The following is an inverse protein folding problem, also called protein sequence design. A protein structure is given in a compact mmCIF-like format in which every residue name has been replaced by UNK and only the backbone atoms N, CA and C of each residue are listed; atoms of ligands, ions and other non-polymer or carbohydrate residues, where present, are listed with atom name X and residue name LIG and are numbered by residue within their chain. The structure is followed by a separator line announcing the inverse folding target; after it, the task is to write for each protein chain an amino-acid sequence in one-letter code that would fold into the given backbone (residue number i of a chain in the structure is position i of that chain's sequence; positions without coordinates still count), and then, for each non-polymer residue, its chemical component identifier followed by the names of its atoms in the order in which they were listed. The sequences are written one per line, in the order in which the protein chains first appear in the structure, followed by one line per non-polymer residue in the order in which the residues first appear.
data_IF_556528360826
#
_entry.id   IF_556528360826
#
_cell.length_a   1.000
_cell.length_b   1.000
_cell.length_c   1.000
_cell.angle_alpha   90.00
_cell.angle_beta   90.00
_cell.angle_gamma   90.00
#
_symmetry.space_group_name_H-M   'P 1'
#
loop_
_entity.id
_entity.type
_entity.pdbx_description
1 polymer ?
#
# COMPACT_ATOMS: atom_id res chain seq x y z
N UNK A 1 86.07 9.44 -39.99
CA UNK A 1 87.51 9.10 -39.86
C UNK A 1 87.15 8.07 -40.79
N UNK A 2 88.02 8.05 -41.56
CA UNK A 2 88.70 7.39 -43.32
C UNK A 2 87.87 5.98 -43.34
N UNK A 3 87.25 5.89 -43.90
CA UNK A 3 86.47 5.13 -45.18
C UNK A 3 88.01 4.25 -45.80
N UNK A 4 88.26 2.99 -45.30
CA UNK A 4 88.46 1.84 -46.26
C UNK A 4 88.35 1.34 -47.13
N UNK A 5 88.40 2.48 -48.23
CA UNK A 5 88.66 1.69 -50.02
C UNK A 5 88.73 0.15 -50.20
N UNK A 6 88.13 -0.70 -50.99
CA UNK A 6 88.33 -2.37 -50.89
C UNK A 6 89.48 -2.00 -51.87
N UNK A 7 90.84 -1.52 -51.99
CA UNK A 7 91.63 -1.55 -53.22
C UNK A 7 92.57 -1.66 -52.50
N UNK A 8 92.45 -1.51 -51.32
CA UNK A 8 93.96 -1.42 -49.98
C UNK A 8 94.12 -3.18 -49.68
N UNK A 9 94.14 -4.30 -50.56
CA UNK A 9 94.96 -5.29 -50.72
C UNK A 9 96.34 -5.17 -50.12
N UNK A 10 96.54 -5.55 -48.99
CA UNK A 10 98.14 -5.89 -48.72
C UNK A 10 98.50 -6.71 -50.24
N UNK A 11 100.00 -6.14 -50.30
CA UNK A 11 100.78 -6.86 -51.22
C UNK A 11 100.99 -8.13 -51.67
N UNK A 12 100.68 -9.74 -50.66
CA UNK A 12 100.05 -10.73 -51.30
C UNK A 12 99.23 -11.17 -51.97
N UNK A 13 97.88 -10.25 -52.20
CA UNK A 13 96.90 -10.65 -52.79
C UNK A 13 97.06 -11.10 -53.81
N UNK A 14 97.61 -10.31 -54.67
CA UNK A 14 97.76 -10.26 -56.18
C UNK A 14 97.77 -11.36 -57.02
N UNK A 15 97.84 -12.47 -57.16
CA UNK A 15 98.45 -13.60 -57.64
C UNK A 15 97.10 -14.97 -57.33
N UNK A 16 96.36 -14.42 -57.10
CA UNK A 16 94.49 -15.36 -56.72
C UNK A 16 93.61 -15.98 -58.00
N UNK A 17 93.25 -17.34 -58.02
CA UNK A 17 92.26 -17.25 -59.24
C UNK A 17 90.69 -16.46 -58.87
N UNK A 18 90.10 -16.32 -59.81
CA UNK A 18 89.12 -15.36 -59.82
C UNK A 18 87.81 -16.28 -58.48
N UNK A 19 88.22 -17.90 -58.53
CA UNK A 19 87.30 -18.78 -57.55
C UNK A 19 87.80 -18.34 -56.26
N UNK A 20 89.20 -18.34 -56.02
CA UNK A 20 89.48 -17.78 -54.47
C UNK A 20 89.25 -16.50 -54.03
N UNK A 21 89.18 -15.39 -54.57
CA UNK A 21 88.79 -14.35 -54.83
C UNK A 21 87.10 -13.95 -54.03
N UNK A 22 86.03 -15.16 -54.89
CA UNK A 22 85.05 -15.01 -54.42
C UNK A 22 84.47 -15.91 -52.73
N UNK A 23 85.46 -17.23 -52.84
CA UNK A 23 85.74 -17.53 -51.58
C UNK A 23 85.93 -16.77 -50.52
N UNK A 24 86.81 -15.72 -50.24
CA UNK A 24 87.45 -15.09 -49.66
C UNK A 24 86.36 -13.70 -49.66
N UNK A 25 85.84 -13.67 -50.42
CA UNK A 25 84.77 -12.14 -50.10
C UNK A 25 83.31 -12.48 -49.90
N UNK A 26 83.49 -14.14 -50.06
CA UNK A 26 81.99 -14.66 -49.23
C UNK A 26 82.25 -15.05 -48.09
N UNK A 27 83.70 -15.20 -47.54
CA UNK A 27 84.21 -15.39 -45.33
C UNK A 27 83.75 -14.56 -45.10
N UNK A 28 84.47 -13.32 -45.62
CA UNK A 28 84.34 -12.04 -45.14
C UNK A 28 82.89 -11.56 -45.20
N UNK A 29 82.15 -11.92 -45.70
CA UNK A 29 80.95 -11.15 -45.90
C UNK A 29 79.85 -12.02 -45.01
N UNK A 30 79.94 -13.69 -44.68
CA UNK A 30 79.69 -14.36 -43.62
C UNK A 30 80.00 -14.33 -42.06
N UNK A 31 81.16 -14.13 -42.34
CA UNK A 31 81.93 -13.17 -40.98
C UNK A 31 81.41 -11.74 -40.52
N UNK A 32 80.81 -11.05 -41.93
CA UNK A 32 80.31 -9.67 -41.46
C UNK A 32 79.30 -9.80 -40.72
N UNK A 33 78.26 -11.04 -41.72
CA UNK A 33 76.97 -11.37 -41.06
C UNK A 33 76.58 -11.72 -39.32
N UNK A 34 77.46 -12.63 -39.63
CA UNK A 34 77.55 -13.02 -38.21
C UNK A 34 77.96 -12.09 -36.96
N UNK A 35 78.94 -11.54 -37.06
CA UNK A 35 79.75 -10.08 -35.99
C UNK A 35 78.56 -9.20 -36.15
N UNK A 36 77.50 -9.22 -37.15
CA UNK A 36 76.20 -8.23 -37.22
C UNK A 36 75.42 -8.66 -36.85
N UNK A 37 75.16 -10.03 -36.80
CA UNK A 37 74.11 -10.73 -36.32
C UNK A 37 74.25 -10.96 -34.60
N UNK A 38 75.42 -11.44 -34.24
CA UNK A 38 75.76 -11.69 -32.72
C UNK A 38 75.54 -9.98 -31.54
N UNK A 39 76.00 -8.48 -32.56
CA UNK A 39 75.49 -7.35 -32.37
C UNK A 39 73.72 -7.42 -32.42
N UNK A 40 73.41 -7.86 -33.77
CA UNK A 40 71.51 -8.07 -33.47
C UNK A 40 70.96 -8.57 -31.96
N UNK A 41 71.19 -9.94 -31.85
CA UNK A 41 70.96 -10.67 -31.02
C UNK A 41 71.11 -9.85 -29.41
N UNK A 42 72.31 -9.25 -29.36
CA UNK A 42 72.54 -8.61 -27.93
C UNK A 42 71.12 -7.30 -27.64
N UNK A 43 70.88 -6.87 -28.76
CA UNK A 43 70.02 -5.38 -28.87
C UNK A 43 68.31 -6.10 -28.82
N UNK A 44 68.10 -7.34 -29.42
CA UNK A 44 67.00 -7.96 -28.80
C UNK A 44 66.91 -8.61 -27.39
N UNK A 45 67.61 -9.11 -26.93
CA UNK A 45 67.93 -9.49 -25.69
C UNK A 45 67.44 -8.24 -25.28
N UNK A 46 67.79 -7.03 -25.20
CA UNK A 46 67.26 -6.01 -24.13
C UNK A 46 66.24 -5.49 -24.67
N UNK A 47 65.79 -5.99 -25.66
CA UNK A 47 63.99 -5.45 -25.74
C UNK A 47 63.44 -6.44 -25.34
N UNK A 48 63.32 -7.83 -25.64
CA UNK A 48 62.39 -8.78 -24.85
C UNK A 48 62.87 -8.94 -23.51
N UNK A 49 63.00 -8.42 -22.76
CA UNK A 49 63.49 -8.60 -21.60
C UNK A 49 62.86 -7.43 -20.47
N UNK A 50 62.33 -6.32 -20.94
CA UNK A 50 61.49 -5.69 -20.34
C UNK A 50 59.90 -6.24 -20.43
N UNK A 51 59.61 -6.47 -22.35
CA UNK A 51 58.32 -6.92 -22.83
C UNK A 51 58.07 -8.11 -21.79
N UNK A 52 59.23 -9.36 -21.49
CA UNK A 52 58.68 -10.47 -20.91
C UNK A 52 58.08 -10.12 -19.68
N UNK A 53 58.84 -8.96 -18.65
CA UNK A 53 58.46 -8.45 -17.30
C UNK A 53 57.06 -7.96 -17.57
N UNK A 54 56.58 -6.87 -18.43
CA UNK A 54 55.37 -6.61 -19.03
C UNK A 54 54.09 -7.39 -18.85
N UNK A 55 54.12 -8.68 -19.82
CA UNK A 55 53.60 -9.92 -20.01
C UNK A 55 53.02 -10.73 -19.17
N UNK A 56 54.39 -10.69 -18.11
CA UNK A 56 54.04 -11.39 -16.82
C UNK A 56 53.14 -11.06 -16.05
N UNK A 57 53.62 -9.38 -15.84
CA UNK A 57 52.54 -8.78 -14.93
C UNK A 57 51.30 -9.03 -15.29
N UNK A 58 50.83 -8.62 -16.68
CA UNK A 58 49.57 -8.97 -17.03
C UNK A 58 48.79 -9.91 -16.91
N UNK A 59 49.59 -11.01 -17.53
CA UNK A 59 49.23 -12.34 -16.88
C UNK A 59 48.89 -12.69 -15.32
N UNK A 60 49.97 -12.09 -14.72
CA UNK A 60 49.50 -12.06 -13.52
C UNK A 60 47.93 -11.42 -13.26
N UNK A 61 48.25 -10.10 -13.21
CA UNK A 61 46.99 -9.22 -13.03
C UNK A 61 46.12 -9.81 -13.63
N UNK A 62 45.63 -10.58 -14.86
CA UNK A 62 44.55 -10.87 -15.54
C UNK A 62 43.79 -11.94 -14.57
N UNK A 63 45.04 -13.26 -14.47
CA UNK A 63 44.47 -14.10 -13.41
C UNK A 63 44.15 -13.60 -12.15
N UNK A 64 44.74 -13.03 -11.03
CA UNK A 64 44.12 -12.32 -10.52
C UNK A 64 42.61 -11.47 -10.35
N UNK A 65 42.45 -10.92 -11.55
CA UNK A 65 41.27 -9.91 -11.49
C UNK A 65 40.09 -11.32 -11.62
N UNK A 66 40.21 -12.39 -12.69
CA UNK A 66 39.67 -13.68 -12.69
C UNK A 66 39.11 -14.64 -11.12
N UNK A 67 40.48 -14.39 -10.64
CA UNK A 67 40.27 -14.93 -9.65
C UNK A 67 39.33 -14.28 -8.61
N UNK A 68 39.47 -13.12 -8.37
CA UNK A 68 38.68 -11.95 -7.79
C UNK A 68 36.90 -11.76 -8.18
N UNK A 69 36.74 -11.98 -9.15
CA UNK A 69 35.57 -12.25 -9.65
C UNK A 69 34.96 -13.48 -9.82
N UNK A 70 35.62 -14.53 -9.72
CA UNK A 70 34.88 -15.98 -9.60
C UNK A 70 34.80 -15.77 -8.27
N UNK A 71 35.56 -15.98 -7.03
CA UNK A 71 35.43 -15.78 -5.49
C UNK A 71 34.49 -14.57 -5.54
N UNK A 72 33.87 -13.55 -5.78
CA UNK A 72 32.66 -12.26 -5.63
C UNK A 72 31.59 -13.09 -6.58
N UNK A 73 31.67 -13.76 -7.48
CA UNK A 73 30.59 -14.49 -8.09
C UNK A 73 29.70 -15.41 -7.34
N UNK A 74 30.67 -16.64 -6.54
CA UNK A 74 30.42 -17.77 -5.67
C UNK A 74 29.84 -16.92 -4.58
N UNK A 75 30.04 -15.95 -3.90
CA UNK A 75 29.63 -15.29 -2.53
C UNK A 75 28.18 -14.82 -2.73
N UNK A 76 27.76 -13.82 -4.26
CA UNK A 76 26.81 -13.37 -4.49
C UNK A 76 25.67 -14.54 -4.72
N UNK A 77 26.01 -15.60 -5.55
CA UNK A 77 24.88 -16.86 -5.90
C UNK A 77 24.71 -17.28 -4.71
N UNK A 78 25.56 -17.26 -3.27
CA UNK A 78 25.45 -18.46 -2.28
C UNK A 78 24.18 -17.31 -1.56
N UNK A 79 24.24 -15.54 -1.60
CA UNK A 79 23.51 -15.28 -0.98
C UNK A 79 22.18 -14.88 -1.95
N UNK A 80 21.95 -15.01 -2.65
CA UNK A 80 20.95 -14.25 -4.25
C UNK A 80 20.16 -15.72 -3.93
N UNK A 81 20.94 -16.69 -4.03
CA UNK A 81 19.70 -17.75 -4.41
C UNK A 81 18.58 -18.23 -3.23
N UNK A 82 19.11 -18.48 -1.95
CA UNK A 82 18.44 -19.10 -0.94
C UNK A 82 17.75 -17.93 -0.16
N UNK A 83 18.31 -16.98 0.03
CA UNK A 83 17.51 -15.35 0.82
C UNK A 83 16.36 -15.10 -0.13
N UNK A 84 16.48 -15.18 -1.44
CA UNK A 84 15.57 -14.63 -1.81
C UNK A 84 14.17 -15.20 -2.14
N UNK A 85 14.87 -16.97 -2.38
CA UNK A 85 13.86 -17.89 -2.45
C UNK A 85 12.90 -17.75 -1.32
N UNK A 86 13.47 -17.70 -0.02
CA UNK A 86 12.53 -18.08 1.68
C UNK A 86 11.64 -16.21 1.56
N UNK A 87 12.44 -15.40 1.16
CA UNK A 87 11.44 -13.86 1.41
C UNK A 87 10.59 -14.01 -0.07
N UNK A 88 10.53 -14.20 -0.99
CA UNK A 88 9.44 -14.68 -1.92
C UNK A 88 8.70 -15.81 -1.49
N UNK A 89 9.26 -16.56 -1.14
CA UNK A 89 8.16 -17.50 -0.36
C UNK A 89 7.42 -16.93 0.80
N UNK A 90 7.79 -16.04 1.90
CA UNK A 90 7.20 -15.56 2.87
C UNK A 90 6.48 -14.60 2.19
N UNK A 91 7.18 -13.46 1.55
CA UNK A 91 5.92 -12.55 0.74
C UNK A 91 4.60 -13.45 0.27
N UNK A 92 4.74 -13.90 -0.53
CA UNK A 92 3.53 -14.95 -1.32
C UNK A 92 2.82 -15.46 -0.09
N UNK A 93 3.31 -16.43 1.28
CA UNK A 93 2.44 -16.20 2.30
C UNK A 93 1.12 -15.13 2.80
N UNK A 94 2.23 -13.91 2.83
CA UNK A 94 1.65 -12.79 3.35
C UNK A 94 0.82 -12.48 1.94
N UNK A 95 0.93 -12.86 1.23
CA UNK A 95 -0.25 -12.21 0.25
C UNK A 95 -1.05 -13.01 0.42
N UNK A 96 -1.55 -14.38 0.17
CA UNK A 96 -2.23 -15.08 0.46
C UNK A 96 -3.14 -15.28 1.78
N UNK A 97 -2.48 -14.76 2.68
CA UNK A 97 -2.84 -14.11 4.27
C UNK A 97 -3.83 -12.84 4.24
N UNK A 98 -3.02 -11.93 3.40
CA UNK A 98 -4.19 -10.70 2.99
C UNK A 98 -5.26 -10.97 1.82
N UNK A 99 -5.08 -11.77 0.99
CA UNK A 99 -5.98 -12.15 0.22
C UNK A 99 -7.61 -12.57 1.04
N UNK A 100 -7.05 -13.53 2.26
CA UNK A 100 -8.32 -14.08 3.15
C UNK A 100 -8.44 -13.09 3.96
N UNK A 101 -7.80 -11.89 4.35
CA UNK A 101 -8.59 -10.67 5.27
C UNK A 101 -9.37 -9.98 4.72
N UNK A 102 -9.21 -9.72 3.40
CA UNK A 102 -9.83 -9.41 2.90
C UNK A 102 -11.17 -9.67 2.01
N UNK A 103 -11.47 -11.12 2.13
CA UNK A 103 -12.08 -11.75 1.48
C UNK A 103 -13.05 -11.78 3.33
N UNK A 104 -12.72 -12.09 4.22
CA UNK A 104 -12.98 -11.98 5.47
C UNK A 104 -14.00 -10.47 5.54
N UNK A 105 -12.97 -9.31 5.68
CA UNK A 105 -13.57 -8.01 5.48
C UNK A 105 -14.93 -7.59 4.66
N UNK A 106 -14.94 -8.65 3.23
CA UNK A 106 -15.68 -8.14 2.18
C UNK A 106 -17.17 -9.06 2.81
N UNK A 107 -17.02 -10.38 3.28
CA UNK A 107 -18.20 -10.88 3.75
C UNK A 107 -18.78 -10.11 5.15
N UNK A 108 -17.55 -9.46 5.84
CA UNK A 108 -18.59 -8.81 7.08
C UNK A 108 -18.95 -7.51 6.54
N UNK A 109 -18.63 -6.82 5.49
CA UNK A 109 -19.64 -5.97 4.68
C UNK A 109 -20.55 -5.88 4.76
N UNK A 110 -20.46 -6.95 3.50
CA UNK A 110 -22.24 -8.06 3.16
C UNK A 110 -23.33 -8.14 4.32
N UNK A 111 -22.73 -8.51 5.56
CA UNK A 111 -23.45 -8.29 6.72
C UNK A 111 -24.09 -7.32 7.55
N UNK A 112 -22.97 -6.42 7.58
CA UNK A 112 -23.72 -4.95 7.83
C UNK A 112 -24.77 -4.13 6.83
N UNK A 113 -24.25 -4.50 5.53
CA UNK A 113 -25.27 -3.40 5.29
C UNK A 113 -26.60 -4.37 5.01
N UNK A 114 -26.81 -6.01 5.25
CA UNK A 114 -28.16 -6.37 5.56
C UNK A 114 -28.69 -6.10 7.16
N UNK A 115 -27.45 -5.78 7.72
CA UNK A 115 -28.08 -4.85 9.25
C UNK A 115 -28.41 -3.44 9.16
N UNK A 116 -27.64 -2.86 8.56
CA UNK A 116 -27.95 -1.32 7.92
C UNK A 116 -29.72 -1.68 7.24
N UNK A 117 -29.94 -2.09 5.91
CA UNK A 117 -31.45 -2.47 5.64
C UNK A 117 -32.60 -2.90 6.75
N UNK A 118 -32.15 -3.98 7.27
CA UNK A 118 -33.00 -4.58 8.58
C UNK A 118 -33.05 -2.90 9.40
N UNK A 119 -32.16 -1.78 9.53
CA UNK A 119 -32.58 -0.94 10.65
C UNK A 119 -33.12 -0.20 10.21
N UNK A 120 -33.15 0.16 9.00
CA UNK A 120 -34.00 0.68 7.89
C UNK A 120 -35.26 0.80 8.59
N UNK A 121 -35.72 -0.03 7.74
CA UNK A 121 -37.00 -0.94 8.20
C UNK A 121 -37.71 -0.77 9.91
N UNK A 122 -36.79 -1.14 10.76
CA UNK A 122 -37.27 -0.62 12.07
C UNK A 122 -37.31 0.37 12.16
N UNK A 123 -36.84 1.79 11.57
CA UNK A 123 -37.56 2.90 11.73
C UNK A 123 -38.65 3.57 11.25
N UNK A 124 -38.26 2.63 9.80
CA UNK A 124 -39.84 3.00 9.12
C UNK A 124 -41.08 2.75 9.53
N UNK A 125 -40.95 1.44 10.38
CA UNK A 125 -41.93 1.02 11.65
C UNK A 125 -42.52 1.59 12.42
N UNK A 126 -41.32 1.94 13.02
CA UNK A 126 -41.29 2.78 14.70
C UNK A 126 -41.72 4.43 13.69
N UNK A 127 -41.36 5.32 13.25
CA UNK A 127 -42.17 6.24 11.94
C UNK A 127 -43.47 6.13 11.88
N UNK A 128 -44.55 4.93 11.11
CA UNK A 128 -45.33 4.46 11.25
C UNK A 128 -45.78 4.09 12.67
N UNK A 129 -45.77 3.80 13.58
CA UNK A 129 -45.90 3.61 14.78
C UNK A 129 -46.48 5.28 15.80
N UNK A 130 -45.50 6.00 15.83
CA UNK A 130 -44.95 7.23 15.95
C UNK A 130 -46.33 8.24 15.60
N UNK A 131 -46.34 7.92 14.13
CA UNK A 131 -47.84 8.88 13.34
C UNK A 131 -49.00 8.17 13.94
N UNK A 132 -49.20 6.59 14.11
CA UNK A 132 -50.24 6.43 14.55
C UNK A 132 -50.86 6.81 15.90
N UNK A 133 -49.97 6.74 17.04
CA UNK A 133 -49.70 7.28 18.09
C UNK A 133 -50.07 9.03 17.97
N UNK A 134 -49.85 9.53 17.06
CA UNK A 134 -50.12 11.23 16.90
C UNK A 134 -51.88 11.62 16.29
N UNK A 135 -52.30 10.12 15.62
CA UNK A 135 -53.45 10.55 15.48
C UNK A 135 -54.07 10.07 16.96
N UNK A 136 -54.31 9.17 17.27
CA UNK A 136 -54.70 8.57 18.75
C UNK A 136 -54.38 9.94 19.73
N UNK A 137 -53.47 10.32 19.93
CA UNK A 137 -53.76 11.60 20.78
C UNK A 137 -54.45 12.31 20.48
N UNK A 138 -54.48 12.86 18.98
CA UNK A 138 -55.34 14.13 18.59
C UNK A 138 -57.14 13.54 18.34
N UNK A 139 -57.25 12.35 18.71
CA UNK A 139 -58.93 11.67 18.94
C UNK A 139 -59.11 11.65 20.31
N UNK A 140 -57.98 11.35 21.25
CA UNK A 140 -57.85 11.89 22.23
C UNK A 140 -58.28 13.92 23.00
N UNK A 141 -57.88 14.46 22.84
CA UNK A 141 -57.94 15.87 23.03
C UNK A 141 -59.14 15.96 22.40
N UNK A 142 -59.68 16.07 21.35
CA UNK A 142 -61.47 15.94 20.87
C UNK A 142 -62.16 15.22 21.73
N UNK A 143 -61.86 13.85 22.41
CA UNK A 143 -63.23 13.23 22.88
C UNK A 143 -62.92 14.15 24.35
N UNK A 144 -61.59 15.16 25.03
CA UNK A 144 -61.69 15.68 26.14
C UNK A 144 -62.25 16.73 26.04
N UNK A 145 -61.73 17.26 24.81
CA UNK A 145 -62.72 18.54 24.39
C UNK A 145 -64.27 18.07 24.71
N UNK A 146 -65.18 17.59 24.13
CA UNK A 146 -66.32 17.29 24.24
C UNK A 146 -66.84 16.68 25.77
N UNK A 147 -65.88 16.13 26.46
CA UNK A 147 -66.25 15.98 27.74
C UNK A 147 -66.36 17.14 28.53
N UNK A 148 -65.66 18.19 28.37
CA UNK A 148 -65.04 19.50 28.98
C UNK A 148 -66.45 20.20 28.74
N UNK A 149 -67.35 20.27 27.53
CA UNK A 149 -68.22 20.78 26.99
C UNK A 149 -69.52 20.21 27.87
N UNK A 150 -69.61 18.93 27.87
CA UNK A 150 -71.27 17.72 28.44
C UNK A 150 -70.74 18.47 30.27
N UNK A 151 -69.52 18.61 30.53
CA UNK A 151 -69.63 19.20 31.80
C UNK A 151 -70.40 20.37 31.99
N UNK A 152 -69.98 21.35 31.15
CA UNK A 152 -70.27 22.78 31.10
C UNK A 152 -71.58 22.51 30.89
N UNK A 153 -72.43 21.97 30.71
CA UNK A 153 -73.73 22.13 30.05
C UNK A 153 -74.41 21.03 31.16
N UNK A 154 -74.04 20.08 31.43
CA UNK A 154 -74.52 19.59 32.64
C UNK A 154 -74.56 20.83 34.26
N UNK A 155 -73.17 21.35 34.19
CA UNK A 155 -73.02 22.53 35.38
C UNK A 155 -74.23 23.40 35.25
N UNK A 156 -74.79 23.85 34.16
CA UNK A 156 -75.66 24.91 33.82
C UNK A 156 -76.74 24.49 33.94
N UNK A 157 -77.24 22.86 33.61
CA UNK A 157 -78.63 22.22 34.16
C UNK A 157 -78.98 22.07 35.61
N UNK A 158 -77.63 21.77 36.30
CA UNK A 158 -78.00 21.97 37.83
C UNK A 158 -77.99 23.12 38.38
N UNK A 159 -77.40 24.23 37.59
CA UNK A 159 -77.36 25.53 38.45
C UNK A 159 -79.09 25.83 37.99
N UNK A 160 -79.55 25.81 37.00
CA UNK A 160 -81.12 25.99 36.78
C UNK A 160 -81.53 25.04 37.70
N UNK A 161 -81.63 23.67 37.79
CA UNK A 161 -82.40 22.92 38.70
C UNK A 161 -81.76 23.05 39.86
N UNK A 162 -81.03 23.67 40.91
CA UNK A 162 -81.24 24.34 41.65
C UNK A 162 -81.89 25.89 42.34
N UNK A 163 -81.83 26.32 41.01
CA UNK A 163 -82.65 27.72 41.13
C UNK A 163 -84.27 27.46 41.04
N UNK A 164 -85.06 26.26 40.47
CA UNK A 164 -86.30 25.90 40.29
C UNK A 164 -86.36 24.67 41.47
N UNK A 165 -85.42 24.19 42.25
CA UNK A 165 -85.89 23.78 43.49
C UNK A 165 -85.88 24.98 44.59
N UNK A 166 -85.42 25.72 44.52
CA UNK A 166 -85.37 26.93 45.21
C UNK A 166 -86.64 27.68 45.19
N UNK A 167 -86.96 27.62 43.98
CA UNK A 167 -88.45 28.49 43.96
C UNK A 167 -89.76 27.33 43.83
N UNK A 168 -89.86 26.01 44.53
CA UNK A 168 -90.67 24.93 44.60
C UNK A 168 -90.74 25.13 46.14
N UNK A 169 -89.48 25.03 47.02
CA UNK A 169 -89.24 25.80 48.28
C UNK A 169 -89.58 26.56 48.95
N UNK A 170 -89.76 27.83 48.03
CA UNK A 170 -90.75 29.01 48.79
C UNK A 170 -91.69 29.05 48.77
N UNK A 171 -92.67 28.16 47.35
CA UNK A 171 -93.88 28.01 47.13
C UNK A 171 -94.15 27.20 47.80
N UNK A 172 -93.92 25.80 48.31
CA UNK A 172 -94.09 24.99 49.31
C UNK A 172 -94.05 25.71 50.96
N UNK A 173 -93.38 26.57 51.15
CA UNK A 173 -93.24 27.42 52.12
C UNK A 173 -94.91 28.51 52.50
N UNK A 174 -95.08 28.76 51.51
CA UNK A 174 -95.65 29.85 51.37
C UNK A 174 -96.95 29.29 51.16
N UNK A 175 -97.26 28.07 50.74
CA UNK A 175 -98.52 26.97 50.72
C UNK A 175 -98.61 26.59 52.48
N UNK A 176 -97.90 26.40 53.16
CA UNK A 176 -97.61 25.85 54.79
C UNK A 176 -98.70 26.73 54.94
N UNK A 177 -98.38 27.87 55.15
CA UNK A 177 -98.60 29.28 56.26
C UNK A 177 -100.18 29.77 55.80
N UNK A 178 -101.08 29.47 54.97
CA UNK A 178 -102.39 29.19 55.12
C UNK A 178 -102.94 27.81 55.24
N UNK A 179 -102.29 26.90 55.82
CA UNK A 179 -102.56 25.43 56.03
C UNK A 179 -102.26 25.63 57.80
N UNK A 180 -101.55 26.08 58.18
CA UNK A 180 -101.43 26.58 60.08
C UNK A 180 -102.38 27.50 60.24
N UNK A 181 -102.92 28.27 59.34
CA UNK A 181 -104.07 29.39 59.63
C UNK A 181 -105.43 28.83 59.35
N UNK A 182 -105.71 27.59 58.74
CA UNK A 182 -106.57 27.02 58.96
C UNK A 182 -106.49 25.80 59.77
N UNK A 183 -105.80 26.08 60.13
CA UNK A 183 -105.91 24.27 61.47
C UNK A 183 -106.44 25.39 62.46
N UNK A 184 -105.84 26.46 62.70
CA UNK A 184 -106.16 27.19 64.01
C UNK A 184 -107.91 27.55 64.04
N UNK A 185 -108.35 27.15 63.00
CA UNK A 185 -110.11 27.40 62.81
C UNK A 185 -111.04 26.04 62.31
N UNK A 186 -110.37 24.37 62.48
CA UNK A 186 -111.15 23.75 62.89
C UNK A 186 -109.90 22.50 63.32
N UNK A 187 -110.19 22.50 65.04
CA UNK A 187 -109.69 21.70 65.80
C UNK A 187 -110.17 20.00 65.58
N UNK A 188 -109.59 18.91 65.31
CA UNK A 188 -110.35 17.81 65.08
C UNK A 188 -109.23 17.21 66.10
#
# INVERSE_FOLDING_TARGET
MFEKDPRTFSPEFKNLSPEQKAMVKLEITLTNFFKNFDKSMSRWERMIYPMLVVVGVLGLSGFYLIYNVTTDMHTLTEQVDPRMEDNLQSMSNHMGQLTRNIQIMTEQITVLVERVDSMEQHIAAMDGNIGALAVDVGNMKQNVGLMTVNIADMNQAMRTMTVNTGFMSRDINQMGRPMDFMNSFTPW
#
